data_IF_971237287445
#
_entry.id   IF_971237287445
#
_cell.length_a   1.000
_cell.length_b   1.000
_cell.length_c   1.000
_cell.angle_alpha   90.00
_cell.angle_beta   90.00
_cell.angle_gamma   90.00
#
_symmetry.space_group_name_H-M   'P 1'
#
loop_
_entity.id
_entity.type
_entity.pdbx_description
1 polymer ?
#
# COMPACT_ATOMS: atom_id res chain seq x y z
N UNK A 1 18.62 4.98 -15.56
CA UNK A 1 18.25 3.50 -14.97
C UNK A 1 17.48 3.03 -13.91
N UNK A 2 17.45 3.62 -12.44
CA UNK A 2 16.60 3.72 -11.23
C UNK A 2 15.13 3.87 -12.10
N UNK A 3 14.78 5.19 -12.98
CA UNK A 3 12.79 5.17 -13.39
C UNK A 3 13.10 3.82 -14.62
N UNK A 4 14.00 3.82 -15.24
CA UNK A 4 13.57 2.27 -16.37
C UNK A 4 13.26 1.42 -15.61
N UNK A 5 13.85 0.72 -14.43
CA UNK A 5 13.30 -0.19 -13.66
C UNK A 5 12.52 0.14 -13.22
N UNK A 6 11.93 0.83 -12.13
CA UNK A 6 10.66 1.11 -11.55
C UNK A 6 9.40 1.30 -12.63
N UNK A 7 9.57 1.76 -13.94
CA UNK A 7 8.36 1.63 -14.72
C UNK A 7 8.39 -0.10 -15.12
N UNK A 8 9.60 -0.13 -15.61
CA UNK A 8 9.28 -1.67 -15.84
C UNK A 8 8.42 -2.77 -14.71
N UNK A 9 8.81 -2.57 -13.21
CA UNK A 9 8.44 -3.26 -12.20
C UNK A 9 6.95 -2.51 -12.81
N UNK A 10 6.30 -1.42 -12.42
CA UNK A 10 4.87 -0.91 -12.53
C UNK A 10 4.36 -1.41 -13.53
N UNK A 11 4.53 -1.63 -14.83
CA UNK A 11 4.38 -2.26 -15.49
C UNK A 11 3.71 -3.74 -15.45
N UNK A 12 4.97 -4.27 -15.83
CA UNK A 12 5.03 -5.91 -14.71
C UNK A 12 3.69 -6.18 -14.18
N UNK A 13 3.94 -5.29 -12.74
CA UNK A 13 2.81 -5.53 -11.95
C UNK A 13 1.63 -5.36 -11.86
N UNK A 14 1.33 -4.30 -13.09
CA UNK A 14 -0.28 -4.09 -13.98
C UNK A 14 -0.67 -5.48 -14.17
N UNK A 15 0.26 -6.38 -14.78
CA UNK A 15 -0.15 -7.57 -15.36
C UNK A 15 -0.53 -8.62 -14.61
N UNK A 16 0.36 -8.65 -13.37
CA UNK A 16 0.36 -9.72 -12.73
C UNK A 16 -1.18 -9.28 -11.48
N UNK A 17 -1.86 -8.28 -11.39
CA UNK A 17 -2.89 -8.18 -10.56
C UNK A 17 -3.81 -9.26 -10.59
N UNK A 18 -4.40 -9.71 -9.08
CA UNK A 18 -4.95 -10.54 -9.62
C UNK A 18 -6.65 -9.74 -9.65
N UNK A 19 -6.93 -9.18 -10.70
CA UNK A 19 -8.68 -8.62 -10.79
C UNK A 19 -10.02 -9.18 -10.04
N UNK A 20 -9.39 -10.36 -10.79
CA UNK A 20 -11.14 -11.04 -10.37
C UNK A 20 -10.93 -11.80 -8.72
N UNK A 21 -9.76 -11.81 -7.98
CA UNK A 21 -9.54 -12.34 -6.66
C UNK A 21 -10.12 -10.66 -5.49
N UNK A 22 -9.91 -9.71 -5.84
CA UNK A 22 -10.62 -8.76 -5.39
C UNK A 22 -12.67 -8.64 -4.76
N UNK A 23 -12.94 -9.59 -5.66
CA UNK A 23 -14.57 -9.83 -5.14
C UNK A 23 -14.80 -11.33 -5.21
N UNK A 24 -14.03 -11.74 -4.16
CA UNK A 24 -14.22 -13.40 -4.05
C UNK A 24 -15.75 -13.96 -3.71
N UNK A 25 -16.20 -14.80 -4.26
CA UNK A 25 -17.40 -15.71 -4.44
C UNK A 25 -17.56 -16.09 -2.45
N UNK A 26 -16.79 -16.14 -1.89
CA UNK A 26 -16.37 -16.61 -0.55
C UNK A 26 -16.65 -15.34 0.31
N UNK A 27 -16.90 -14.10 0.00
CA UNK A 27 -17.36 -12.97 0.98
C UNK A 27 -16.32 -12.70 1.50
N UNK A 28 -14.99 -12.53 1.62
CA UNK A 28 -14.12 -13.21 2.32
C UNK A 28 -13.31 -11.26 2.29
N UNK A 29 -12.85 -11.30 0.73
CA UNK A 29 -12.63 -9.88 0.09
C UNK A 29 -13.97 -9.46 -0.92
N UNK A 30 -13.95 -8.31 -0.58
CA UNK A 30 -15.34 -7.63 -1.38
C UNK A 30 -14.58 -5.88 -1.38
N UNK A 31 -14.88 -5.30 -2.61
CA UNK A 31 -14.06 -4.14 -3.07
C UNK A 31 -14.40 -3.36 -1.86
N UNK A 32 -15.88 -3.07 -1.28
CA UNK A 32 -15.65 -2.51 0.35
C UNK A 32 -14.84 -2.54 1.00
N UNK A 33 -14.96 -3.94 1.50
CA UNK A 33 -13.66 -3.97 2.89
C UNK A 33 -11.97 -3.72 2.13
N UNK A 34 -12.07 -3.68 0.63
CA UNK A 34 -10.44 -3.37 0.32
C UNK A 34 -10.55 -2.18 0.45
N UNK A 35 -11.63 -1.40 -0.14
CA UNK A 35 -11.21 -0.05 0.09
C UNK A 35 -11.21 0.91 0.92
N UNK A 36 -12.05 -0.09 2.09
CA UNK A 36 -12.01 0.51 3.62
C UNK A 36 -10.92 0.74 4.48
N UNK A 37 -10.50 -0.54 4.18
CA UNK A 37 -8.84 -1.20 4.99
C UNK A 37 -7.81 -0.16 4.33
N UNK A 38 -7.89 0.03 2.73
CA UNK A 38 -6.88 1.19 2.26
C UNK A 38 -6.67 2.36 2.85
N UNK A 39 -8.03 2.76 3.24
CA UNK A 39 -8.31 4.06 3.45
C UNK A 39 -7.91 4.05 5.03
N UNK A 40 -7.85 3.51 5.99
CA UNK A 40 -7.68 3.25 6.85
C UNK A 40 -6.35 3.24 7.37
N UNK A 41 -5.26 2.43 6.22
CA UNK A 41 -3.72 2.37 6.56
C UNK A 41 -3.59 3.74 5.96
N UNK A 42 -4.10 4.20 4.84
CA UNK A 42 -3.54 5.66 4.19
C UNK A 42 -3.78 6.53 5.37
N UNK A 43 -4.78 6.84 6.00
CA UNK A 43 -4.68 7.58 6.90
C UNK A 43 -3.91 7.45 8.83
N UNK A 44 -3.99 6.11 8.80
CA UNK A 44 -3.61 5.45 9.76
C UNK A 44 -1.96 5.30 9.95
N UNK A 45 -1.46 4.83 9.28
CA UNK A 45 0.02 3.81 8.70
C UNK A 45 0.80 5.30 9.11
N UNK A 46 1.06 6.31 8.96
CA UNK A 46 1.64 6.93 9.13
C UNK A 46 1.66 8.36 9.60
N UNK A 47 0.24 8.89 8.81
CA UNK A 47 -0.10 10.57 9.52
C UNK A 47 -0.14 10.50 10.95
N UNK A 48 -0.82 9.62 11.67
CA UNK A 48 -0.87 10.16 13.15
C UNK A 48 0.19 9.78 14.40
N UNK A 49 1.07 9.27 13.86
CA UNK A 49 2.62 9.35 14.19
C UNK A 49 3.13 10.11 13.54
N UNK A 50 3.60 10.60 12.87
CA UNK A 50 4.11 11.20 12.26
C UNK A 50 3.86 12.88 13.11
N UNK A 51 2.54 12.87 12.87
CA UNK A 51 1.75 14.21 13.75
C UNK A 51 1.86 14.33 15.41
N UNK A 52 1.90 12.92 15.63
CA UNK A 52 1.74 13.13 16.96
C UNK A 52 3.55 13.33 17.96
N UNK A 53 4.66 12.91 16.67
CA UNK A 53 5.85 13.27 17.52
C UNK A 53 6.51 14.24 16.41
N UNK A 54 5.68 15.49 15.83
CA UNK A 54 6.87 15.85 14.67
C UNK A 54 7.69 17.01 15.45
N UNK A 55 7.28 17.26 17.01
CA UNK A 55 8.05 18.03 17.42
C UNK A 55 9.43 17.10 17.74
N UNK A 56 9.37 15.90 17.97
CA UNK A 56 10.96 15.09 18.30
C UNK A 56 11.67 15.24 16.87
N UNK A 57 11.23 15.48 15.73
CA UNK A 57 11.33 15.24 14.24
C UNK A 57 12.14 16.76 13.91
N UNK A 58 13.43 16.92 14.09
CA UNK A 58 14.23 18.51 14.22
C UNK A 58 14.82 18.74 12.44
N UNK A 59 14.05 18.07 11.78
CA UNK A 59 13.37 18.36 10.41
C UNK A 59 12.31 18.91 9.57
N UNK A 60 11.22 18.75 10.37
CA UNK A 60 9.96 19.02 10.29
C UNK A 60 9.41 19.91 11.30
N UNK A 61 9.67 21.26 10.97
CA UNK A 61 9.19 22.46 12.01
C UNK A 61 7.87 22.91 12.19
N UNK A 62 7.14 22.79 10.79
CA UNK A 62 5.21 22.92 11.03
C UNK A 62 4.62 21.94 10.75
N UNK A 63 3.32 22.23 11.27
CA UNK A 63 2.13 21.66 11.04
C UNK A 63 2.19 21.01 9.94
N UNK A 64 2.16 22.03 8.82
CA UNK A 64 1.81 22.08 7.44
C UNK A 64 2.92 20.68 6.46
N UNK A 65 4.22 20.83 7.36
CA UNK A 65 5.42 20.12 7.06
C UNK A 65 4.81 18.62 7.61
N UNK A 66 4.71 18.48 8.87
CA UNK A 66 4.17 16.88 9.10
C UNK A 66 3.14 16.69 8.54
N UNK A 67 1.93 17.08 8.30
CA UNK A 67 0.71 16.62 7.38
C UNK A 67 1.78 15.97 6.54
N UNK A 68 1.81 17.28 5.19
CA UNK A 68 2.83 16.55 4.03
C UNK A 68 3.73 15.14 4.33
N UNK A 69 4.86 15.19 5.37
CA UNK A 69 5.51 14.08 5.68
C UNK A 69 4.91 12.98 5.92
N UNK A 70 3.78 12.72 6.67
CA UNK A 70 2.91 12.17 7.06
C UNK A 70 1.94 11.87 5.96
N UNK A 71 2.21 12.00 5.08
CA UNK A 71 0.42 11.66 4.17
C UNK A 71 1.62 11.35 2.79
N UNK A 72 3.00 11.84 2.59
CA UNK A 72 3.75 11.46 1.64
C UNK A 72 4.65 10.31 2.07
N UNK A 73 3.89 8.66 1.84
CA UNK A 73 4.37 7.67 1.84
C UNK A 73 4.03 6.50 1.17
N UNK A 74 3.94 6.96 -0.20
CA UNK A 74 2.98 5.71 -0.82
C UNK A 74 4.14 3.96 -0.87
N UNK A 75 2.86 3.14 -0.48
CA UNK A 75 3.52 2.20 -0.64
C UNK A 75 3.85 1.56 -2.49
N UNK A 76 5.01 0.96 -2.59
CA UNK A 76 5.53 0.52 -3.28
C UNK A 76 6.20 -1.02 -3.66
N UNK A 77 6.97 -1.04 -4.71
CA UNK A 77 7.96 -2.22 -4.71
C UNK A 77 7.79 -3.45 -3.45
N UNK A 78 8.76 -2.36 -2.37
CA UNK A 78 8.91 -3.15 -1.34
C UNK A 78 7.52 -4.19 -1.33
N UNK A 79 6.42 -3.68 -0.41
CA UNK A 79 5.39 -4.38 -0.12
C UNK A 79 4.97 -5.58 -0.98
N UNK A 80 5.12 -5.49 -2.59
CA UNK A 80 4.62 -6.30 -3.15
C UNK A 80 6.04 -7.72 -2.81
N UNK A 81 7.36 -7.56 -2.74
CA UNK A 81 8.22 -8.50 -2.35
C UNK A 81 8.15 -9.40 -1.15
N UNK A 82 7.71 -8.60 -0.12
CA UNK A 82 7.60 -9.11 1.18
C UNK A 82 5.98 -9.87 0.88
N UNK A 83 5.09 -9.32 0.54
CA UNK A 83 3.97 -10.49 0.13
C UNK A 83 3.88 -11.49 -0.47
N UNK A 84 5.16 -11.41 -1.86
CA UNK A 84 5.44 -12.46 -2.61
C UNK A 84 6.30 -13.75 -1.20
N UNK A 85 7.10 -13.18 -0.76
CA UNK A 85 7.96 -14.05 0.28
C UNK A 85 6.92 -14.25 1.62
N UNK A 86 6.46 -13.60 1.70
CA UNK A 86 5.34 -14.15 2.68
C UNK A 86 4.51 -15.62 2.06
N UNK A 87 4.14 -15.00 1.13
CA UNK A 87 3.26 -16.32 0.28
C UNK A 87 4.30 -17.88 -0.18
N UNK A 88 5.36 -17.69 0.01
CA UNK A 88 6.29 -18.49 -0.62
C UNK A 88 6.45 -19.41 0.90
N UNK A 89 6.70 -18.51 1.98
CA UNK A 89 6.74 -19.25 3.17
C UNK A 89 5.54 -19.79 3.86
N UNK A 90 4.25 -19.03 3.75
CA UNK A 90 3.18 -19.65 3.92
C UNK A 90 2.89 -21.13 3.12
N UNK A 91 3.43 -21.36 2.07
CA UNK A 91 3.40 -22.63 1.43
C UNK A 91 3.97 -23.92 1.77
N UNK A 92 4.75 -24.02 2.28
CA UNK A 92 5.18 -25.09 3.69
C UNK A 92 4.28 -25.12 4.97
N UNK A 93 3.04 -24.75 4.95
CA UNK A 93 1.82 -24.95 6.05
C UNK A 93 0.96 -24.68 5.29
N UNK A 94 -0.32 -26.16 5.26
CA UNK A 94 -1.21 -26.14 4.38
C UNK A 94 -2.35 -25.68 5.58
N UNK A 95 -1.69 -25.67 6.60
CA UNK A 95 -3.46 -24.80 7.71
C UNK A 95 -3.59 -23.41 7.36
N UNK A 96 -2.91 -22.61 6.69
CA UNK A 96 -2.60 -21.47 6.53
C UNK A 96 -2.78 -20.93 4.95
N UNK A 97 -3.75 -21.62 4.34
CA UNK A 97 -3.75 -21.46 2.92
C UNK A 97 -4.97 -20.27 2.43
N UNK A 98 -5.67 -20.17 3.47
CA UNK A 98 -6.38 -19.09 3.67
C UNK A 98 -5.50 -17.68 3.69
N UNK A 99 -4.80 -17.12 4.07
CA UNK A 99 -3.72 -16.61 4.35
C UNK A 99 -2.83 -15.83 3.57
N UNK A 100 -2.73 -17.09 3.12
CA UNK A 100 -1.67 -16.93 1.49
C UNK A 100 -2.70 -16.66 0.81
N UNK A 101 -3.38 -17.33 0.08
CA UNK A 101 -4.47 -16.69 -0.99
C UNK A 101 -4.94 -15.53 -0.74
N UNK A 102 -5.63 -14.68 0.24
CA UNK A 102 -5.75 -13.37 0.70
C UNK A 102 -4.31 -12.40 0.38
N UNK A 103 -3.24 -12.91 0.99
CA UNK A 103 -2.16 -11.62 0.71
C UNK A 103 -1.81 -11.06 -0.59
N UNK A 104 -1.78 -11.93 -1.48
CA UNK A 104 -1.31 -11.08 -2.95
C UNK A 104 -2.09 -10.23 -3.31
N UNK A 105 -3.86 -10.39 -2.95
CA UNK A 105 -4.78 -10.02 -3.84
C UNK A 105 -4.55 -8.56 -2.36
N UNK A 106 -4.81 -8.20 -1.78
CA UNK A 106 -4.66 -7.61 -0.47
C UNK A 106 -3.92 -6.27 -0.90
N UNK A 107 -2.21 -6.98 -0.89
CA UNK A 107 -1.28 -6.27 -0.75
C UNK A 107 -0.98 -5.59 -2.43
N UNK A 108 -1.65 -5.98 -3.37
CA UNK A 108 -1.61 -5.74 -4.71
C UNK A 108 -2.82 -4.33 -4.95
N UNK A 109 -4.10 -5.00 -4.18
CA UNK A 109 -4.98 -3.62 -4.38
C UNK A 109 -4.71 -2.49 -3.50
N UNK A 110 -3.74 -2.81 -2.02
CA UNK A 110 -3.17 -1.53 -1.27
C UNK A 110 -2.24 -0.34 -2.01
N UNK A 111 -0.95 -1.38 -2.64
CA UNK A 111 -0.28 -0.55 -3.97
C UNK A 111 -0.63 0.09 -4.63
N UNK A 112 -1.76 -0.40 -5.62
CA UNK A 112 -2.31 0.45 -6.18
C UNK A 112 -3.26 1.28 -6.16
N UNK A 113 -3.89 1.43 -4.96
CA UNK A 113 -4.88 2.74 -4.45
C UNK A 113 -3.81 3.15 -3.72
N UNK A 114 -2.87 3.02 -3.44
CA UNK A 114 -1.71 3.54 -2.58
C UNK A 114 -1.02 4.89 -3.74
N UNK A 115 -0.38 4.36 -4.85
CA UNK A 115 -0.21 5.01 -5.52
C UNK A 115 -0.94 5.77 -6.39
N UNK A 116 -2.32 5.36 -6.89
CA UNK A 116 -3.33 6.35 -7.43
C UNK A 116 -3.68 7.70 -6.09
N UNK A 117 -4.16 7.24 -4.53
CA UNK A 117 -4.34 8.34 -3.70
C UNK A 117 -3.43 9.16 -3.89
N UNK A 118 -1.63 8.84 -3.78
CA UNK A 118 -0.47 9.61 -3.42
C UNK A 118 -1.01 10.78 -4.55
N UNK A 119 -0.34 9.89 -6.24
CA UNK A 119 0.03 10.41 -7.38
C UNK A 119 -1.70 11.68 -7.19
N UNK A 120 -2.26 11.60 -7.67
CA UNK A 120 -3.63 12.83 -7.67
C UNK A 120 -3.24 13.34 -6.46
N UNK A 121 -3.01 13.05 -5.25
CA UNK A 121 -2.84 14.20 -3.92
C UNK A 121 -2.06 15.51 -3.97
N UNK A 122 -0.54 14.95 -5.13
CA UNK A 122 0.79 15.71 -5.42
C UNK A 122 0.74 16.84 -5.72
N UNK A 123 -0.32 17.75 -6.87
CA UNK A 123 -0.92 18.79 -7.16
C UNK A 123 -1.14 19.65 -5.65
N UNK A 124 -2.00 19.21 -5.23
CA UNK A 124 -3.13 19.82 -4.07
C UNK A 124 -2.21 19.98 -3.14
N UNK A 125 -0.29 19.46 -2.60
CA UNK A 125 -0.01 19.95 -1.77
C UNK A 125 1.21 20.70 -2.14
N UNK A 126 0.91 21.22 -3.44
CA UNK A 126 2.20 22.17 -4.25
C UNK A 126 1.39 23.30 -4.86
N UNK A 127 0.10 23.83 -4.48
CA UNK A 127 -0.60 24.86 -4.45
C UNK A 127 -1.00 25.47 -3.21
#
# INVERSE_FOLDING_TARGET
>A
LDMLFNLAFFVYFGTIIPWSSFNDAGGYLTLWKLATITMLILIFGRLPAVIALYRAIPAVRTWREAVFVGWFGPMGVGAIFYAMLAVEELAKDKQQSMVRELLFPVVSFLVLSSVIVHGITVPVFQL
#
